data_IF_149866456524
#
_entry.id   IF_149866456524
#
_cell.length_a   1.000
_cell.length_b   1.000
_cell.length_c   1.000
_cell.angle_alpha   90.00
_cell.angle_beta   90.00
_cell.angle_gamma   90.00
#
_symmetry.space_group_name_H-M   'P 1'
#
loop_
_entity.id
_entity.type
_entity.pdbx_description
1 polymer ?
#
# COMPACT_ATOMS: atom_id res chain seq x y z
N UNK A 1 5.81 -4.60 -3.77
CA UNK A 1 5.48 -3.59 -4.95
C UNK A 1 6.63 -2.45 -5.51
N UNK A 2 7.57 -2.00 -4.29
CA UNK A 2 9.02 -1.54 -4.80
C UNK A 2 10.35 -1.73 -4.46
N UNK A 3 11.71 -1.93 -4.36
CA UNK A 3 12.92 -1.88 -4.20
C UNK A 3 13.30 -2.88 -4.95
N UNK A 4 14.37 -3.28 -4.54
CA UNK A 4 15.34 -4.16 -5.42
C UNK A 4 14.68 -5.42 -5.29
N UNK A 5 13.47 -6.30 -4.99
CA UNK A 5 13.40 -7.66 -5.64
C UNK A 5 11.58 -7.51 -5.45
N UNK A 6 10.97 -6.64 -6.15
CA UNK A 6 9.38 -6.57 -5.53
C UNK A 6 8.70 -7.83 -6.72
N UNK A 7 7.95 -8.02 -5.51
CA UNK A 7 6.92 -9.19 -5.71
C UNK A 7 6.51 -9.28 -7.07
N UNK A 8 5.51 -8.01 -7.73
CA UNK A 8 5.19 -7.87 -8.79
C UNK A 8 5.79 -7.75 -9.91
N UNK A 9 7.12 -7.93 -10.08
CA UNK A 9 8.12 -7.25 -11.01
C UNK A 9 8.57 -5.75 -10.92
N UNK A 10 9.34 -5.37 -11.97
CA UNK A 10 9.64 -3.69 -12.31
C UNK A 10 8.31 -3.12 -12.56
N UNK A 11 7.88 -2.38 -11.86
CA UNK A 11 6.82 -1.35 -12.35
C UNK A 11 7.24 -0.60 -13.25
N UNK A 12 8.51 -0.42 -14.04
CA UNK A 12 8.72 0.37 -14.83
C UNK A 12 9.12 -0.19 -15.93
N UNK A 13 8.87 -1.72 -16.22
CA UNK A 13 8.20 -2.48 -17.13
C UNK A 13 6.85 -2.45 -17.60
N UNK A 14 5.80 -1.42 -16.98
CA UNK A 14 4.73 -1.24 -17.00
C UNK A 14 4.64 -1.70 -18.54
N UNK A 15 3.23 -1.90 -19.14
CA UNK A 15 2.60 -1.57 -20.39
C UNK A 15 1.85 -0.44 -20.51
N UNK A 16 2.62 0.08 -21.81
CA UNK A 16 2.08 1.64 -21.91
C UNK A 16 2.83 3.06 -21.03
N UNK A 17 3.97 2.65 -20.09
CA UNK A 17 4.62 3.36 -19.38
C UNK A 17 5.58 4.03 -20.16
N UNK A 18 5.03 5.79 -20.16
CA UNK A 18 5.87 6.35 -21.11
C UNK A 18 7.08 7.02 -20.46
N UNK A 19 8.08 7.63 -21.24
CA UNK A 19 9.23 8.31 -20.30
C UNK A 19 8.92 9.46 -19.13
N UNK A 20 7.84 10.27 -19.32
CA UNK A 20 7.10 11.11 -18.62
C UNK A 20 6.80 10.35 -17.28
N UNK A 21 5.66 9.71 -17.61
CA UNK A 21 4.95 8.53 -16.39
C UNK A 21 6.24 7.86 -15.65
N UNK A 22 7.29 7.33 -16.30
CA UNK A 22 8.28 6.38 -15.32
C UNK A 22 9.30 7.61 -14.35
N UNK A 23 9.45 8.87 -15.62
CA UNK A 23 10.18 10.17 -14.65
C UNK A 23 9.44 10.32 -13.06
N UNK A 24 8.05 10.29 -13.57
CA UNK A 24 7.05 10.48 -12.29
C UNK A 24 6.86 9.77 -11.07
N UNK A 25 7.23 8.90 -11.87
CA UNK A 25 6.58 7.65 -10.96
C UNK A 25 7.72 7.07 -10.18
N UNK A 26 9.28 7.53 -10.91
CA UNK A 26 10.81 6.95 -10.20
C UNK A 26 11.09 8.51 -8.58
N UNK A 27 10.38 9.47 -9.31
CA UNK A 27 10.21 10.51 -8.15
C UNK A 27 9.96 10.37 -7.18
N UNK A 28 8.85 9.46 -7.06
CA UNK A 28 7.93 9.19 -6.20
C UNK A 28 8.28 7.99 -5.23
N UNK A 29 8.61 6.65 -5.98
CA UNK A 29 9.09 5.85 -5.36
C UNK A 29 10.78 6.46 -4.59
N UNK A 30 11.66 6.90 -4.87
CA UNK A 30 12.72 7.93 -4.51
C UNK A 30 12.28 8.73 -2.85
N UNK A 31 11.39 9.32 -3.31
CA UNK A 31 10.27 10.19 -1.77
C UNK A 31 9.97 9.53 -0.66
N UNK A 32 9.14 8.65 -1.54
CA UNK A 32 8.68 7.24 -0.52
C UNK A 32 9.98 6.46 0.06
N UNK A 33 10.61 5.75 -0.49
CA UNK A 33 11.83 4.90 -0.14
C UNK A 33 12.56 5.94 0.89
N UNK A 34 13.09 7.48 0.51
CA UNK A 34 13.11 8.54 1.73
C UNK A 34 12.39 8.37 3.59
N UNK A 35 11.00 8.68 2.83
CA UNK A 35 9.89 9.05 4.50
C UNK A 35 9.84 7.44 4.73
N UNK A 36 10.09 6.74 4.18
CA UNK A 36 10.08 5.31 4.94
C UNK A 36 10.76 4.50 6.06
N UNK A 37 12.20 4.86 5.33
CA UNK A 37 13.23 4.59 5.65
C UNK A 37 13.49 5.66 7.31
N UNK A 38 13.14 6.95 7.04
CA UNK A 38 13.53 7.56 7.77
C UNK A 38 12.21 7.93 8.99
N UNK A 39 11.07 7.17 8.49
CA UNK A 39 9.90 6.88 9.45
C UNK A 39 10.63 5.34 10.50
N UNK A 40 11.22 4.78 9.52
CA UNK A 40 11.85 3.49 10.52
C UNK A 40 10.79 2.52 10.77
N UNK A 41 11.37 1.60 11.01
CA UNK A 41 11.08 -0.32 10.91
C UNK A 41 11.02 -0.60 12.61
N UNK A 42 10.79 -0.09 13.56
CA UNK A 42 10.38 -0.01 15.30
C UNK A 42 9.23 -1.15 15.24
N UNK A 43 9.01 -2.08 16.12
CA UNK A 43 8.55 -2.62 16.59
C UNK A 43 6.75 -1.97 16.87
N UNK A 44 6.47 -0.87 17.09
CA UNK A 44 5.30 -0.38 16.93
C UNK A 44 4.88 0.60 15.50
N UNK A 45 5.54 0.24 14.52
CA UNK A 45 5.20 0.67 13.32
C UNK A 45 5.99 -0.49 11.98
N UNK A 46 6.45 -1.34 12.53
CA UNK A 46 6.51 -2.47 11.18
C UNK A 46 6.55 -4.14 12.09
N UNK A 47 5.75 -4.80 11.28
CA UNK A 47 5.33 -6.22 11.42
C UNK A 47 4.44 -6.56 10.10
N UNK A 48 3.95 -8.47 10.82
CA UNK A 48 2.81 -8.46 9.50
C UNK A 48 1.98 -7.52 9.45
N UNK A 49 1.46 -7.52 8.31
CA UNK A 49 0.07 -6.54 7.89
C UNK A 49 -0.73 -7.18 7.03
N UNK A 50 -1.66 -7.45 6.77
CA UNK A 50 -2.76 -7.73 5.27
C UNK A 50 -2.19 -7.40 4.20
N UNK A 51 -1.64 -6.17 3.72
CA UNK A 51 -1.50 -5.73 2.67
C UNK A 51 -2.42 -5.61 1.45
N UNK A 52 -3.80 -5.94 1.52
CA UNK A 52 -4.82 -5.64 0.70
C UNK A 52 -6.07 -5.54 1.70
N UNK A 53 -6.30 -4.73 2.90
CA UNK A 53 -7.34 -4.97 3.71
C UNK A 53 -7.99 -3.41 3.39
N UNK A 54 -8.79 -3.84 2.06
CA UNK A 54 -10.29 -3.23 1.42
C UNK A 54 -11.25 -3.14 1.94
N UNK A 55 -12.35 -2.61 2.20
CA UNK A 55 -13.60 -2.59 1.93
C UNK A 55 -14.36 -3.84 1.40
N UNK A 56 -13.64 -4.11 0.20
CA UNK A 56 -14.57 -5.47 -0.29
C UNK A 56 -14.15 -7.40 0.32
N UNK A 57 -12.29 -6.94 1.00
CA UNK A 57 -11.88 -8.07 1.62
C UNK A 57 -12.45 -8.34 3.42
N UNK A 58 -13.71 -7.29 3.82
CA UNK A 58 -14.27 -7.30 4.89
C UNK A 58 -15.95 -8.08 4.51
N UNK A 59 -16.09 -9.46 5.21
CA UNK A 59 -17.61 -9.90 5.74
C UNK A 59 -18.05 -9.39 6.88
N UNK A 60 -19.11 -8.91 6.28
CA UNK A 60 -20.29 -8.68 7.82
C UNK A 60 -21.83 -9.56 7.90
N UNK A 61 -21.23 -9.89 9.20
CA UNK A 61 -22.74 -10.86 9.47
C UNK A 61 -23.23 -10.38 11.45
N UNK A 62 -24.15 -9.74 10.95
CA UNK A 62 -24.79 -8.84 12.41
C UNK A 62 -23.56 -7.90 12.76
N UNK A 63 -22.94 -8.46 14.17
CA UNK A 63 -21.77 -7.81 15.03
C UNK A 63 -20.70 -8.53 14.37
N UNK A 64 -20.11 -8.96 13.64
CA UNK A 64 -19.12 -10.10 13.07
C UNK A 64 -18.17 -9.48 12.33
N UNK A 65 -17.17 -9.36 12.19
CA UNK A 65 -16.71 -8.53 11.07
C UNK A 65 -15.43 -10.13 10.71
N UNK A 66 -15.50 -10.36 9.30
CA UNK A 66 -14.39 -11.43 9.52
C UNK A 66 -13.45 -10.47 8.06
N UNK A 67 -12.40 -11.13 8.14
CA UNK A 67 -11.56 -10.64 6.90
C UNK A 67 -11.06 -11.68 6.36
N UNK A 68 -10.60 -11.18 4.31
CA UNK A 68 -10.45 -12.63 3.75
C UNK A 68 -8.95 -11.90 3.12
N UNK A 69 -8.81 -12.69 2.00
CA UNK A 69 -7.65 -12.55 0.88
C UNK A 69 -6.68 -12.14 1.48
N UNK A 70 -5.74 -12.82 2.55
CA UNK A 70 -4.66 -12.83 2.96
C UNK A 70 -3.27 -13.35 1.92
N UNK A 71 -3.69 -13.30 0.72
CA UNK A 71 -2.35 -13.79 -0.12
C UNK A 71 -1.55 -12.57 -0.97
N UNK A 72 -2.14 -11.54 -0.39
CA UNK A 72 -0.65 -10.38 -0.46
C UNK A 72 -0.37 -10.23 0.79
N UNK A 73 -0.38 -11.03 2.20
CA UNK A 73 0.00 -10.42 3.49
C UNK A 73 1.33 -10.30 3.90
N UNK A 74 2.18 -9.74 4.42
CA UNK A 74 3.89 -9.65 4.72
C UNK A 74 3.78 -8.46 5.90
N UNK A 75 5.33 -8.58 5.41
CA UNK A 75 5.97 -7.78 6.60
C UNK A 75 6.26 -6.16 6.12
N UNK A 76 5.39 -5.55 6.34
CA UNK A 76 5.23 -3.89 6.22
C UNK A 76 5.13 -2.81 7.21
N UNK A 77 5.28 -1.55 7.17
CA UNK A 77 4.58 -1.04 8.09
C UNK A 77 2.96 -0.76 8.02
N UNK A 78 2.83 -0.74 9.80
CA UNK A 78 1.34 -1.19 9.88
C UNK A 78 0.50 0.03 9.06
N UNK A 79 0.47 1.00 9.45
CA UNK A 79 -0.24 1.97 8.52
C UNK A 79 -0.65 1.87 7.33
N UNK A 80 0.36 0.92 6.24
CA UNK A 80 -0.12 0.68 5.01
C UNK A 80 -1.13 -0.61 4.95
N UNK A 81 -2.15 -1.30 5.74
CA UNK A 81 -3.01 -1.09 5.92
C UNK A 81 -4.34 -0.49 5.83
N UNK A 82 -3.76 0.79 5.93
CA UNK A 82 -4.57 2.35 6.36
C UNK A 82 -4.66 2.61 4.56
N UNK A 83 -3.75 2.73 4.15
CA UNK A 83 -3.05 2.74 2.73
C UNK A 83 -4.30 1.95 1.56
N UNK A 84 -4.09 0.61 2.12
CA UNK A 84 -4.95 -0.27 1.16
C UNK A 84 -6.62 -0.06 1.73
N UNK A 85 -6.80 -0.07 2.71
CA UNK A 85 -8.04 0.17 2.83
C UNK A 85 -9.09 1.47 2.69
N UNK A 86 -7.98 2.62 2.00
CA UNK A 86 -8.73 3.31 1.36
C UNK A 86 -8.53 3.96 -0.47
N UNK A 87 -7.87 2.45 -0.99
CA UNK A 87 -7.82 2.38 -2.09
C UNK A 87 -8.79 2.45 -3.24
N UNK A 88 -8.84 3.15 -4.49
CA UNK A 88 -8.89 4.00 -5.20
C UNK A 88 -10.49 4.54 -4.50
N UNK A 89 -10.55 5.15 -3.32
CA UNK A 89 -11.07 6.53 -2.81
C UNK A 89 -10.13 7.45 -2.09
N UNK A 90 -9.01 7.12 -2.72
CA UNK A 90 -8.10 8.57 -1.77
C UNK A 90 -8.31 10.05 -2.07
N UNK A 91 -8.56 9.93 -3.08
CA UNK A 91 -9.28 11.57 -3.56
C UNK A 91 -10.80 11.91 -3.19
N UNK A 92 -11.65 10.90 -2.52
CA UNK A 92 -12.92 11.13 -1.77
C UNK A 92 -12.55 12.26 -0.68
N UNK A 93 -13.87 13.27 -0.92
CA UNK A 93 -13.79 14.39 -0.05
C UNK A 93 -13.42 14.01 1.44
N UNK A 94 -13.90 12.57 2.17
CA UNK A 94 -13.88 12.06 3.23
C UNK A 94 -12.50 11.85 3.79
N UNK A 95 -11.57 11.55 2.83
CA UNK A 95 -9.98 11.64 3.00
C UNK A 95 -9.38 13.23 3.62
N UNK A 96 -10.22 14.44 3.12
CA UNK A 96 -9.78 15.46 3.52
C UNK A 96 -9.90 15.60 5.04
N UNK A 97 -10.40 15.00 5.58
CA UNK A 97 -10.89 15.05 6.99
C UNK A 97 -9.94 14.38 8.08
N UNK A 98 -8.70 13.75 7.47
CA UNK A 98 -8.15 12.93 8.36
C UNK A 98 -6.66 13.44 8.27
#
# INVERSE_FOLDING_TARGET
MLGRRPLWGDWRAGLGLRDDGRRLLQRVADELERRVEAYGRGEQRFGLVHADLRLANLLVEGDRLGVIDFDDCGFSWFFYDFAAAVSFIEHEPVMDLL
#
